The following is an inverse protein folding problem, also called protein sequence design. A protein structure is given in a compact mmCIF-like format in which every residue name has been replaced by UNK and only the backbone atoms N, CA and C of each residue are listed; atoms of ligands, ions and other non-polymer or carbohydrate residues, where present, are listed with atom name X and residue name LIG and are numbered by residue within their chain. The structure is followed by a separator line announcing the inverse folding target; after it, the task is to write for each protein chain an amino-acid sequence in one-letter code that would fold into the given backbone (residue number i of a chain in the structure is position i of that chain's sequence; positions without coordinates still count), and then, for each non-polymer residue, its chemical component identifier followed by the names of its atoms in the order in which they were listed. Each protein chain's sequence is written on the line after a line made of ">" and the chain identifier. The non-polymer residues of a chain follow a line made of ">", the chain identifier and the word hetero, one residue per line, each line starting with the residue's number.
data_IF_240417564990
#
_entry.id   IF_240417564990
#
_cell.length_a   1.000
_cell.length_b   1.000
_cell.length_c   1.000
_cell.angle_alpha   90.00
_cell.angle_beta   90.00
_cell.angle_gamma   90.00
#
_symmetry.space_group_name_H-M   'P 1'
#
loop_
_entity.id
_entity.type
_entity.pdbx_description
1 polymer ?
#
# COMPACT_ATOMS: atom_id res chain seq x y z
N UNK A 1 -8.75 -7.94 24.77
CA UNK A 1 -9.48 -7.18 23.56
C UNK A 1 -8.45 -6.66 22.72
N UNK A 2 -8.33 -7.04 21.68
CA UNK A 2 -6.98 -7.13 20.81
C UNK A 2 -7.43 -6.03 19.69
N UNK A 3 -6.88 -4.80 19.18
CA UNK A 3 -6.80 -3.66 18.01
C UNK A 3 -6.93 -4.68 17.34
N UNK A 4 -8.13 -5.07 16.25
CA UNK A 4 -7.73 -5.72 14.94
C UNK A 4 -7.62 -4.54 13.69
N UNK A 5 -6.06 -4.34 13.47
CA UNK A 5 -6.19 -3.94 12.37
C UNK A 5 -6.72 -4.77 11.24
N UNK A 6 -7.90 -3.37 10.95
CA UNK A 6 -9.05 -3.95 9.96
C UNK A 6 -8.09 -4.60 8.49
N UNK A 7 -6.74 -4.53 8.20
CA UNK A 7 -5.97 -5.33 7.37
C UNK A 7 -4.43 -5.72 7.92
N UNK A 8 -4.79 -6.99 8.59
CA UNK A 8 -3.46 -7.34 9.42
C UNK A 8 -2.62 -7.93 8.20
N UNK A 9 -0.83 -7.71 8.17
CA UNK A 9 0.10 -7.77 6.94
C UNK A 9 0.11 -9.66 7.10
N UNK A 10 0.22 -10.42 6.25
CA UNK A 10 0.31 -11.73 6.45
C UNK A 10 1.29 -12.27 7.15
N UNK A 11 1.74 -13.13 7.89
CA UNK A 11 3.09 -13.63 8.39
C UNK A 11 3.87 -14.42 7.29
N UNK A 12 3.08 -14.84 6.26
CA UNK A 12 3.75 -16.03 5.48
C UNK A 12 4.88 -15.16 4.72
N UNK A 13 6.66 -15.83 4.52
CA UNK A 13 7.30 -15.65 3.54
C UNK A 13 6.82 -16.01 2.05
N UNK A 14 5.92 -16.17 2.25
CA UNK A 14 5.45 -16.23 0.32
C UNK A 14 3.79 -16.09 0.27
N UNK A 15 3.23 -14.77 0.74
CA UNK A 15 2.13 -13.94 0.79
C UNK A 15 2.18 -13.65 -0.61
N UNK A 16 1.29 -13.62 -1.48
CA UNK A 16 0.57 -13.25 -2.77
C UNK A 16 0.36 -12.20 -2.68
N UNK A 17 0.54 -11.17 -3.64
CA UNK A 17 0.59 -9.73 -4.34
C UNK A 17 -1.27 -9.52 -3.39
N UNK A 18 -2.03 -9.95 -3.92
CA UNK A 18 -3.58 -10.11 -3.72
C UNK A 18 -3.94 -10.68 -2.02
N UNK A 19 -3.23 -11.42 -1.99
CA UNK A 19 -3.40 -11.52 -0.09
C UNK A 19 -2.70 -10.36 0.53
N UNK A 20 -1.58 -9.74 0.30
CA UNK A 20 -1.74 -8.46 0.88
C UNK A 20 -2.19 -7.50 1.06
N UNK A 21 -2.96 -7.45 -0.37
CA UNK A 21 -4.05 -6.46 -0.09
C UNK A 21 -5.34 -6.51 0.16
N UNK A 22 -5.37 -8.09 0.47
CA UNK A 22 -6.84 -8.20 0.82
C UNK A 22 -7.98 -8.36 -0.87
N UNK A 23 -7.55 -8.36 -1.42
CA UNK A 23 -8.33 -7.90 -2.99
C UNK A 23 -8.54 -9.44 -3.97
N UNK A 24 -9.38 -9.84 -3.97
CA UNK A 24 -9.56 -11.30 -5.09
C UNK A 24 -8.89 -10.68 -6.20
N UNK A 25 -8.73 -12.35 -7.18
CA UNK A 25 -7.38 -11.85 -8.02
C UNK A 25 -8.27 -11.45 -9.31
N UNK A 26 -9.50 -10.43 -8.82
CA UNK A 26 -9.77 -9.73 -10.56
C UNK A 26 -9.94 -8.49 -10.12
N UNK A 27 -9.65 -8.24 -8.90
CA UNK A 27 -9.33 -6.44 -8.29
C UNK A 27 -8.88 -5.86 -9.70
N UNK A 28 -9.58 -4.43 -9.59
CA UNK A 28 -9.64 -3.08 -10.84
C UNK A 28 -8.24 -2.51 -9.99
N UNK A 29 -7.73 -1.92 -11.52
CA UNK A 29 -7.06 -1.30 -10.86
C UNK A 29 -7.03 0.07 -10.03
N UNK A 30 -8.15 0.40 -10.33
CA UNK A 30 -8.61 1.29 -8.71
C UNK A 30 -9.08 0.86 -7.45
N UNK A 31 -9.41 -0.07 -7.24
CA UNK A 31 -9.34 -1.18 -6.38
C UNK A 31 -7.94 -1.32 -5.66
N UNK A 32 -6.95 -1.67 -6.66
CA UNK A 32 -5.73 -2.04 -6.12
C UNK A 32 -5.34 -0.93 -5.21
N UNK A 33 -5.14 0.32 -6.41
CA UNK A 33 -4.70 1.64 -6.11
C UNK A 33 -5.38 2.18 -4.55
N UNK A 34 -6.22 1.95 -4.32
CA UNK A 34 -7.19 2.43 -3.48
C UNK A 34 -6.51 1.73 -2.39
N UNK A 35 -6.44 0.51 -2.31
CA UNK A 35 -6.21 -0.72 -1.41
C UNK A 35 -4.62 -0.33 -0.77
N UNK A 36 -3.80 0.21 -1.96
CA UNK A 36 -2.05 0.35 -1.72
C UNK A 36 -2.06 1.78 -0.98
N UNK A 37 -3.05 2.72 -1.05
CA UNK A 37 -2.88 3.85 -0.20
C UNK A 37 -3.53 3.71 1.20
N UNK A 38 -4.28 3.01 1.35
CA UNK A 38 -4.75 2.83 2.89
C UNK A 38 -4.08 1.61 3.50
N UNK A 39 -2.76 0.64 3.01
CA UNK A 39 -2.41 -0.12 3.35
C UNK A 39 -1.20 0.70 3.88
N UNK A 40 -0.74 1.70 2.84
CA UNK A 40 0.55 2.74 2.89
C UNK A 40 0.45 3.55 4.18
N UNK A 41 -0.94 3.97 4.52
CA UNK A 41 -1.38 5.30 5.19
C UNK A 41 -1.32 4.37 6.56
N UNK A 42 -1.70 3.02 7.04
CA UNK A 42 -1.50 2.94 8.43
C UNK A 42 0.23 1.70 8.34
N UNK A 43 1.18 1.48 7.23
CA UNK A 43 2.27 0.46 7.93
C UNK A 43 2.97 1.62 6.97
N UNK A 44 3.03 3.12 6.41
CA UNK A 44 3.83 4.07 6.01
C UNK A 44 5.09 4.31 7.36
N UNK A 45 6.63 3.92 7.27
CA UNK A 45 7.51 4.13 7.84
C UNK A 45 7.36 5.48 9.12
N UNK A 46 7.08 6.55 8.29
CA UNK A 46 6.75 7.64 9.16
C UNK A 46 5.01 8.09 9.69
N UNK A 47 4.44 6.93 9.64
CA UNK A 47 2.74 6.78 10.21
C UNK A 47 3.20 6.97 11.61
N UNK A 48 2.03 7.62 12.25
CA UNK A 48 2.08 7.41 13.76
C UNK A 48 1.34 5.78 14.23
N UNK A 49 0.58 5.34 13.12
CA UNK A 49 0.53 4.04 13.34
C UNK A 49 1.09 3.12 13.29
N UNK A 50 2.16 3.45 12.78
CA UNK A 50 3.17 2.35 12.58
C UNK A 50 4.46 2.46 13.93
N UNK A 51 4.74 3.47 14.74
CA UNK A 51 5.46 3.80 15.75
C UNK A 51 4.90 2.40 16.88
N UNK A 52 4.11 1.40 16.97
CA UNK A 52 4.49 0.53 17.97
C UNK A 52 5.32 -0.84 17.35
N UNK A 53 5.63 -1.04 16.23
CA UNK A 53 6.33 -1.76 15.62
C UNK A 53 7.90 -1.11 15.17
N UNK A 54 8.50 -2.19 15.26
CA UNK A 54 10.31 -1.67 15.01
C UNK A 54 10.45 -1.24 13.35
N UNK A 55 11.53 -0.32 13.54
CA UNK A 55 12.01 0.53 12.07
C UNK A 55 12.05 -0.53 11.03
N UNK A 56 12.65 -1.80 11.35
CA UNK A 56 13.09 -2.89 10.58
C UNK A 56 11.81 -3.55 9.90
N UNK A 57 10.43 -3.70 10.87
CA UNK A 57 10.04 -4.20 10.40
C UNK A 57 8.82 -3.07 9.72
N UNK A 58 8.80 -2.12 9.92
CA UNK A 58 8.18 -0.79 9.27
C UNK A 58 8.82 -0.99 7.66
N UNK A 59 9.99 -0.66 7.50
CA UNK A 59 10.29 -1.43 6.28
C UNK A 59 9.93 -2.49 5.09
N UNK A 60 10.58 -3.50 6.40
CA UNK A 60 10.10 -4.58 5.78
C UNK A 60 8.34 -5.01 5.10
N UNK A 61 7.14 -4.27 5.85
CA UNK A 61 6.37 -4.26 5.77
C UNK A 61 6.00 -3.20 4.11
N UNK A 62 6.54 -1.99 4.04
CA UNK A 62 6.27 -1.32 3.24
C UNK A 62 7.17 -1.62 1.79
N UNK A 63 8.24 -2.31 1.94
CA UNK A 63 9.24 -2.71 0.84
C UNK A 63 7.96 -3.71 0.47
N UNK A 64 7.34 -4.90 0.74
CA UNK A 64 6.20 -5.83 0.41
C UNK A 64 5.11 -5.34 -0.07
N UNK A 65 4.27 -4.73 0.44
CA UNK A 65 3.27 -3.57 -0.09
C UNK A 65 3.56 -2.78 -1.37
N UNK A 66 4.94 -2.01 -1.98
CA UNK A 66 5.35 -1.80 -2.68
C UNK A 66 5.56 -2.63 -4.30
N UNK A 67 6.71 -3.67 -3.79
CA UNK A 67 6.57 -4.83 -4.35
C UNK A 67 5.29 -5.62 -5.08
N UNK A 68 4.40 -5.92 -3.82
CA UNK A 68 3.09 -6.18 -4.54
C UNK A 68 2.32 -5.41 -5.64
N UNK A 69 2.28 -4.03 -5.37
CA UNK A 69 1.97 -2.88 -5.76
C UNK A 69 2.23 -2.89 -7.69
N UNK A 70 3.43 -3.56 -7.84
CA UNK A 70 4.37 -2.94 -8.71
C UNK A 70 3.84 -4.48 -9.51
N UNK A 71 3.73 -5.64 -9.04
CA UNK A 71 3.53 -6.75 -9.63
C UNK A 71 1.64 -6.74 -10.51
N UNK A 72 1.03 -6.43 -9.07
CA UNK A 72 -0.28 -6.49 -9.48
C UNK A 72 -0.44 -5.09 -10.98
N UNK A 73 0.47 -4.42 -10.75
CA UNK A 73 -0.21 -3.10 -11.71
C UNK A 73 0.74 -3.65 -12.91
N UNK A 74 2.04 -4.03 -12.86
CA UNK A 74 2.61 -4.31 -14.43
C UNK A 74 2.01 -5.35 -15.25
N UNK A 75 1.03 -6.33 -14.50
CA UNK A 75 0.30 -7.54 -15.33
C UNK A 75 -0.65 -6.84 -15.93
N UNK A 76 -0.76 -5.40 -15.95
CA UNK A 76 -1.79 -4.60 -17.09
C UNK A 76 -1.24 -3.77 -17.52
N UNK A 77 -1.02 -3.90 -19.14
CA UNK A 77 0.00 -2.83 -19.66
C UNK A 77 -1.43 -1.85 -19.89
N UNK A 78 -0.57 -0.30 -19.58
CA UNK A 78 -1.46 0.54 -19.37
C UNK A 78 -0.72 1.92 -20.59
N UNK A 79 -0.79 1.92 -21.69
CA UNK A 79 -0.21 2.42 -22.93
C UNK A 79 -0.43 4.25 -22.83
N UNK A 80 -1.30 4.74 -21.91
CA UNK A 80 -1.29 5.78 -21.70
C UNK A 80 -0.54 6.55 -20.65
N UNK A 81 0.08 5.08 -19.77
CA UNK A 81 0.74 6.17 -18.68
C UNK A 81 2.10 6.80 -19.28
N UNK A 82 2.39 8.39 -18.86
CA UNK A 82 3.71 8.45 -19.57
C UNK A 82 4.92 8.06 -18.34
N UNK A 83 6.21 8.06 -18.60
CA UNK A 83 7.23 7.96 -17.95
C UNK A 83 7.50 8.76 -16.53
N UNK A 84 6.67 8.77 -16.20
CA UNK A 84 6.79 10.08 -14.87
C UNK A 84 7.88 9.15 -13.89
N UNK A 85 9.15 9.70 -13.59
CA UNK A 85 9.93 9.27 -12.25
C UNK A 85 9.41 10.19 -11.29
N UNK A 86 8.96 10.08 -10.79
CA UNK A 86 8.06 10.46 -9.56
C UNK A 86 7.94 9.23 -8.51
N UNK A 87 9.27 9.24 -7.61
CA UNK A 87 9.16 7.99 -6.35
C UNK A 87 8.10 7.66 -6.43
N UNK A 88 7.91 6.48 -5.58
CA UNK A 88 6.57 5.92 -5.45
C UNK A 88 6.03 6.61 -4.14
N UNK A 89 7.18 6.73 -2.99
CA UNK A 89 6.76 7.74 -2.10
C UNK A 89 6.03 8.83 -2.30
N UNK A 90 6.73 9.84 -3.51
CA UNK A 90 6.06 10.97 -3.73
C UNK A 90 4.50 11.24 -4.14
N UNK A 91 4.53 10.12 -4.54
CA UNK A 91 3.11 10.12 -5.67
C UNK A 91 1.85 9.30 -4.17
N UNK A 92 2.71 8.71 -3.32
CA UNK A 92 1.99 8.00 -2.11
C UNK A 92 1.40 9.51 -1.19
N UNK A 93 2.41 10.19 -0.75
CA UNK A 93 2.53 11.36 -0.21
C UNK A 93 1.73 12.30 -0.85
N UNK A 94 1.31 12.64 -2.00
CA UNK A 94 0.64 13.68 -2.74
C UNK A 94 -1.00 13.14 -2.45
N UNK A 95 -1.17 11.86 -2.42
CA UNK A 95 -2.60 11.42 -2.69
C UNK A 95 -3.02 11.30 -1.51
N UNK A 96 -2.35 10.78 -0.46
CA UNK A 96 -2.28 10.97 1.16
C UNK A 96 -3.49 12.22 1.41
N UNK A 97 -2.28 13.00 0.82
CA UNK A 97 -2.59 14.67 1.19
C UNK A 97 -4.05 15.28 0.12
N UNK A 98 -4.38 14.25 -0.52
CA UNK A 98 -5.21 14.67 -1.74
C UNK A 98 -6.74 13.71 -1.27
N UNK A 99 -6.83 13.22 0.13
CA UNK A 99 -7.51 12.25 0.51
C UNK A 99 -7.85 12.49 1.97
N UNK A 100 -7.00 13.12 2.74
CA UNK A 100 -7.11 13.94 3.86
C UNK A 100 -8.60 14.63 3.59
N UNK A 101 -9.49 14.51 4.55
CA UNK A 101 -10.65 15.12 4.96
C UNK A 101 -10.56 16.84 5.07
N UNK A 102 -10.32 17.49 4.06
CA UNK A 102 -10.57 18.92 4.70
C UNK A 102 -11.71 19.15 5.96
N UNK A 103 -10.93 19.71 6.88
CA UNK A 103 -11.28 20.04 8.09
C UNK A 103 -12.43 20.51 8.02
N UNK A 104 -13.70 20.57 7.94
CA UNK A 104 -14.55 21.52 7.65
C UNK A 104 -15.11 21.86 9.46
#
# INVERSE_FOLDING_TARGET
>A
SSTSSKFPFPAGRNASPHQIFHLPKGASQEQIKSRYYDLVKLYHPDSILARTISSEQRNLRFQAITTAYEILRRRVPDPRRPNTHKSTDDIIRAELYRRRPAKQ
#
